data_IF_651971923592
#
_entry.id   IF_651971923592
#
_cell.length_a   1.000
_cell.length_b   1.000
_cell.length_c   1.000
_cell.angle_alpha   90.00
_cell.angle_beta   90.00
_cell.angle_gamma   90.00
#
_symmetry.space_group_name_H-M   'P 1'
#
loop_
_entity.id
_entity.type
_entity.pdbx_description
1 polymer ?
#
# COMPACT_ATOMS: atom_id res chain seq x y z
N UNK A 1 -55.73 4.53 -30.61
CA UNK A 1 -54.75 4.61 -29.22
C UNK A 1 -53.55 4.55 -29.30
N UNK A 2 -52.27 5.70 -29.42
CA UNK A 2 -50.95 5.48 -29.92
C UNK A 2 -50.34 5.04 -28.64
N UNK A 3 -49.51 4.01 -29.22
CA UNK A 3 -48.44 3.70 -28.18
C UNK A 3 -47.46 4.50 -28.23
N UNK A 4 -47.72 5.59 -26.88
CA UNK A 4 -46.47 6.12 -26.81
C UNK A 4 -45.33 5.62 -25.87
N UNK A 5 -44.52 4.75 -26.27
CA UNK A 5 -42.91 4.01 -25.93
C UNK A 5 -42.88 5.72 -25.57
N UNK A 6 -42.68 5.77 -23.74
CA UNK A 6 -42.42 6.41 -23.20
C UNK A 6 -40.75 6.28 -23.03
N UNK A 7 -39.70 7.04 -23.37
CA UNK A 7 -38.42 6.98 -23.02
C UNK A 7 -38.11 7.15 -21.11
N UNK A 8 -36.34 6.22 -21.25
CA UNK A 8 -36.19 6.14 -20.25
C UNK A 8 -36.32 7.59 -19.54
N UNK A 9 -35.93 8.61 -20.29
CA UNK A 9 -35.58 10.37 -19.72
C UNK A 9 -37.24 10.70 -19.46
N UNK A 10 -38.49 10.47 -20.13
CA UNK A 10 -40.10 10.43 -19.30
C UNK A 10 -39.95 9.60 -17.95
N UNK A 11 -39.31 8.99 -17.84
CA UNK A 11 -39.79 7.73 -17.07
C UNK A 11 -39.01 8.31 -15.59
N UNK A 12 -38.17 8.69 -15.87
CA UNK A 12 -37.24 9.42 -15.15
C UNK A 12 -37.81 10.80 -15.06
N UNK A 13 -38.23 11.80 -15.66
CA UNK A 13 -38.79 13.07 -14.87
C UNK A 13 -40.00 12.59 -14.30
N UNK A 14 -41.05 11.99 -14.65
CA UNK A 14 -41.92 11.62 -13.63
C UNK A 14 -41.72 11.14 -12.27
N UNK A 15 -40.43 9.59 -12.39
CA UNK A 15 -40.64 9.00 -10.95
C UNK A 15 -39.51 10.33 -10.19
N UNK A 16 -38.84 10.76 -10.76
CA UNK A 16 -37.81 12.04 -9.74
C UNK A 16 -39.14 13.08 -9.72
N UNK A 17 -39.92 13.54 -10.20
CA UNK A 17 -41.35 14.40 -9.48
C UNK A 17 -41.77 13.75 -8.09
N UNK A 18 -41.92 12.39 -8.37
CA UNK A 18 -42.89 11.48 -6.97
C UNK A 18 -42.12 10.75 -6.22
N UNK A 19 -40.78 11.39 -6.09
CA UNK A 19 -40.00 10.65 -5.47
C UNK A 19 -40.31 11.13 -3.84
N UNK A 20 -40.18 10.09 -3.00
CA UNK A 20 -40.69 9.96 -1.84
C UNK A 20 -41.93 10.46 -1.12
N UNK A 21 -42.96 10.32 -1.82
CA UNK A 21 -44.58 10.41 -1.82
C UNK A 21 -45.43 9.21 -1.54
N UNK A 22 -46.05 9.32 -0.29
CA UNK A 22 -46.48 7.84 0.07
C UNK A 22 -47.70 7.64 -0.58
N UNK A 23 -48.50 8.40 -1.33
CA UNK A 23 -49.49 8.33 -2.23
C UNK A 23 -49.08 8.05 -3.52
N UNK A 24 -48.19 7.82 -3.79
CA UNK A 24 -47.29 7.83 -5.27
C UNK A 24 -46.51 6.24 -5.33
N UNK A 25 -46.28 6.03 -4.66
CA UNK A 25 -45.49 4.96 -4.44
C UNK A 25 -46.25 3.75 -3.66
N UNK A 26 -45.42 2.74 -4.89
CA UNK A 26 -45.90 1.10 -4.90
C UNK A 26 -45.60 0.28 -3.30
N UNK A 27 -44.05 0.48 -3.26
CA UNK A 27 -43.31 0.34 -2.20
C UNK A 27 -42.79 0.94 -0.88
N UNK A 28 -42.56 0.64 -0.15
CA UNK A 28 -41.99 1.40 1.51
C UNK A 28 -40.45 0.71 1.42
N UNK A 29 -39.48 1.28 1.48
CA UNK A 29 -38.03 0.98 1.97
C UNK A 29 -37.88 0.87 3.28
N UNK A 30 -37.73 0.53 4.30
CA UNK A 30 -37.30 0.51 5.65
C UNK A 30 -35.81 0.33 5.65
N UNK A 31 -35.16 1.27 5.97
CA UNK A 31 -34.07 1.06 6.41
C UNK A 31 -33.47 1.23 8.00
N UNK A 32 -33.50 0.16 9.05
CA UNK A 32 -33.25 -0.55 9.78
C UNK A 32 -31.78 -0.39 10.34
N UNK A 33 -31.55 0.79 10.86
CA UNK A 33 -30.26 1.55 10.97
C UNK A 33 -29.41 0.50 13.18
N UNK A 34 -28.54 -0.16 12.58
CA UNK A 34 -28.37 -0.73 13.55
C UNK A 34 -26.43 -0.61 14.39
N UNK A 35 -26.75 -0.83 15.61
CA UNK A 35 -25.20 -0.27 16.02
C UNK A 35 -24.23 -1.33 15.20
N UNK A 36 -23.27 -0.65 15.63
CA UNK A 36 -21.63 -1.29 14.67
C UNK A 36 -21.84 -2.72 15.21
N UNK A 37 -21.30 -3.75 14.32
CA UNK A 37 -20.69 -5.38 14.98
C UNK A 37 -22.46 -5.98 14.62
N UNK A 38 -23.53 -5.59 14.17
CA UNK A 38 -24.44 -6.44 14.26
C UNK A 38 -24.84 -7.43 13.65
N UNK A 39 -23.77 -7.91 12.27
CA UNK A 39 -23.65 -8.65 11.93
C UNK A 39 -22.67 -10.42 12.24
N UNK A 40 -21.75 -10.24 12.81
CA UNK A 40 -21.00 -11.04 13.32
C UNK A 40 -21.14 -11.86 14.34
N UNK A 41 -22.39 -11.72 14.99
CA UNK A 41 -23.11 -12.31 16.25
C UNK A 41 -23.74 -13.85 15.17
N UNK A 42 -23.94 -13.16 14.25
CA UNK A 42 -24.59 -14.51 13.23
C UNK A 42 -23.83 -15.59 12.11
N UNK A 43 -22.63 -15.01 12.13
CA UNK A 43 -21.21 -15.83 11.45
C UNK A 43 -21.06 -17.15 12.21
N UNK A 44 -20.77 -16.76 14.11
CA UNK A 44 -20.15 -17.42 15.02
C UNK A 44 -21.68 -18.28 15.26
N UNK A 45 -22.77 -18.07 15.32
CA UNK A 45 -23.79 -18.84 15.30
C UNK A 45 -24.44 -20.14 13.94
N UNK A 46 -23.77 -19.28 13.20
CA UNK A 46 -23.58 -20.52 12.07
C UNK A 46 -22.53 -22.04 12.10
N UNK A 47 -21.29 -21.18 12.50
CA UNK A 47 -20.12 -21.75 12.66
C UNK A 47 -20.48 -22.81 13.98
N UNK A 48 -21.38 -22.42 15.04
CA UNK A 48 -21.44 -23.57 16.00
C UNK A 48 -22.32 -24.46 15.88
N UNK A 49 -23.16 -24.19 14.49
CA UNK A 49 -24.56 -24.86 14.25
C UNK A 49 -23.99 -25.83 13.46
N UNK A 50 -23.03 -26.21 12.80
CA UNK A 50 -22.82 -26.56 11.85
C UNK A 50 -21.53 -28.22 12.37
N UNK A 51 -21.53 -28.16 13.47
CA UNK A 51 -20.78 -29.53 14.30
C UNK A 51 -21.61 -30.80 13.95
N UNK A 52 -21.19 -31.40 13.22
CA UNK A 52 -22.19 -32.70 13.16
C UNK A 52 -22.33 -33.82 14.84
N UNK A 53 -23.75 -34.20 14.89
CA UNK A 53 -24.02 -34.77 15.81
C UNK A 53 -23.15 -36.51 15.57
N UNK A 54 -22.29 -37.17 16.47
CA UNK A 54 -22.59 -38.54 15.74
C UNK A 54 -22.66 -39.31 16.77
N UNK A 55 -24.30 -40.48 16.36
CA UNK A 55 -25.03 -40.99 17.37
C UNK A 55 -23.97 -42.36 17.40
N UNK A 56 -24.05 -42.99 18.60
CA UNK A 56 -22.91 -44.59 18.90
C UNK A 56 -23.51 -45.65 18.10
N UNK A 57 -23.04 -46.47 17.73
CA UNK A 57 -22.89 -47.84 17.93
C UNK A 57 -22.33 -49.04 17.67
N UNK A 58 -22.05 -49.47 18.04
CA UNK A 58 -20.97 -51.07 17.61
C UNK A 58 -19.75 -51.11 17.16
N UNK A 59 -18.75 -52.23 17.21
CA UNK A 59 -18.40 -52.83 18.75
C UNK A 59 -17.39 -53.66 17.99
N UNK A 60 -16.59 -54.64 19.20
CA UNK A 60 -15.45 -55.63 18.96
C UNK A 60 -14.02 -55.16 19.67
N UNK A 61 -13.48 -56.24 20.02
CA UNK A 61 -12.93 -56.50 21.01
C UNK A 61 -11.79 -56.74 20.30
N UNK A 62 -10.28 -56.73 21.15
CA UNK A 62 -8.59 -57.16 21.39
C UNK A 62 -7.78 -56.12 21.34
N UNK A 63 -6.71 -55.86 22.69
CA UNK A 63 -6.89 -57.08 23.67
C UNK A 63 -5.57 -56.44 24.62
N UNK A 64 -4.75 -56.78 25.77
CA UNK A 64 -3.47 -56.71 26.16
C UNK A 64 -3.11 -55.37 26.50
N UNK A 65 -2.50 -55.44 27.68
CA UNK A 65 -2.06 -56.21 29.15
C UNK A 65 -1.51 -54.99 29.78
N UNK A 66 -1.53 -55.22 31.44
CA UNK A 66 -0.57 -54.20 31.94
C UNK A 66 -0.25 -53.45 32.37
N UNK A 67 -0.08 -52.55 33.58
CA UNK A 67 0.07 -53.00 34.87
C UNK A 67 0.16 -51.98 35.72
N UNK A 68 -0.70 -52.55 37.03
CA UNK A 68 -0.39 -52.00 38.93
C UNK A 68 -0.85 -50.48 39.09
N UNK A 69 -1.71 -50.15 40.26
CA UNK A 69 -1.15 -50.81 41.69
C UNK A 69 -2.20 -49.50 42.50
N UNK A 70 -2.54 -50.02 43.52
CA UNK A 70 -3.04 -50.16 44.68
C UNK A 70 -2.78 -48.10 45.45
N UNK A 71 -3.49 -47.87 46.06
CA UNK A 71 -4.61 -48.00 47.37
C UNK A 71 -5.26 -46.87 47.99
N UNK A 72 -6.78 -46.74 48.16
CA UNK A 72 -6.95 -46.17 49.01
C UNK A 72 -6.62 -44.76 49.93
N UNK A 73 -8.16 -44.19 50.31
CA UNK A 73 -8.48 -43.42 51.38
C UNK A 73 -9.72 -42.34 51.05
N UNK A 74 -10.33 -42.08 51.70
CA UNK A 74 -12.05 -41.29 52.08
C UNK A 74 -11.13 -39.83 53.08
N UNK A 75 -12.14 -39.39 53.58
CA UNK A 75 -13.21 -38.51 52.81
C UNK A 75 -13.00 -36.80 53.12
N UNK A 76 -13.69 -35.92 52.10
CA UNK A 76 -14.27 -34.49 52.60
C UNK A 76 -12.77 -33.44 53.15
N UNK A 77 -13.10 -32.08 52.50
CA UNK A 77 -13.45 -30.61 52.75
C UNK A 77 -13.85 -30.40 51.65
N UNK A 78 -14.62 -29.23 52.02
CA UNK A 78 -15.72 -27.85 51.39
C UNK A 78 -14.48 -27.00 50.44
N UNK A 79 -14.66 -27.03 49.30
CA UNK A 79 -14.46 -25.61 48.51
C UNK A 79 -15.37 -25.39 47.57
N UNK A 80 -16.41 -24.62 47.34
CA UNK A 80 -17.26 -23.97 46.50
C UNK A 80 -15.99 -23.40 45.57
N UNK A 81 -16.31 -24.07 44.19
CA UNK A 81 -15.87 -23.55 42.96
C UNK A 81 -16.90 -23.67 42.12
N UNK A 82 -17.54 -22.10 41.57
CA UNK A 82 -18.86 -21.78 40.89
C UNK A 82 -17.98 -22.07 39.33
N UNK A 83 -18.88 -23.16 38.71
CA UNK A 83 -18.45 -23.28 37.26
C UNK A 83 -18.67 -21.68 36.52
N UNK A 84 -17.62 -20.69 36.18
CA UNK A 84 -17.66 -19.90 35.31
C UNK A 84 -17.38 -20.44 33.85
N UNK A 85 -18.73 -20.63 33.39
CA UNK A 85 -19.03 -20.58 32.25
C UNK A 85 -18.65 -19.14 31.60
N UNK A 86 -17.84 -19.28 30.50
CA UNK A 86 -17.98 -17.62 30.26
C UNK A 86 -19.93 -17.08 29.15
N UNK A 87 -20.48 -16.46 29.94
CA UNK A 87 -21.49 -15.87 29.30
C UNK A 87 -20.73 -15.10 28.79
N UNK A 88 -21.20 -15.27 27.43
CA UNK A 88 -20.91 -14.41 26.21
C UNK A 88 -22.44 -13.36 26.62
N UNK A 89 -22.07 -12.41 26.51
CA UNK A 89 -22.75 -11.05 26.74
C UNK A 89 -23.04 -10.67 25.47
N UNK A 90 -24.32 -11.43 24.84
CA UNK A 90 -25.13 -10.69 23.94
C UNK A 90 -24.97 -9.73 23.73
N UNK A 91 -24.07 -9.01 22.84
CA UNK A 91 -24.39 -7.47 22.49
C UNK A 91 -25.80 -7.50 22.08
N UNK A 92 -26.74 -6.67 22.35
CA UNK A 92 -28.07 -6.76 22.05
C UNK A 92 -28.06 -6.75 20.28
N UNK A 93 -29.14 -6.88 19.74
CA UNK A 93 -29.25 -6.43 18.22
C UNK A 93 -30.33 -5.18 18.29
N UNK A 94 -29.06 -3.75 18.73
CA UNK A 94 -29.70 -2.40 19.35
C UNK A 94 -29.87 -1.73 18.13
N UNK A 95 -31.95 -1.82 17.56
CA UNK A 95 -31.71 -0.99 16.19
C UNK A 95 -31.82 0.26 17.01
N UNK A 96 -31.02 1.10 16.32
CA UNK A 96 -30.79 2.62 16.83
C UNK A 96 -32.24 3.64 16.31
N UNK A 97 -32.61 3.36 15.11
CA UNK A 97 -33.19 4.44 14.30
C UNK A 97 -33.96 3.97 13.15
N UNK A 98 -34.87 4.14 12.23
CA UNK A 98 -35.64 3.68 11.38
C UNK A 98 -35.93 4.76 10.19
N UNK A 99 -35.57 4.84 9.24
CA UNK A 99 -35.59 5.61 7.82
C UNK A 99 -36.53 5.08 6.52
N UNK A 100 -38.14 5.74 6.63
CA UNK A 100 -38.52 5.26 5.62
C UNK A 100 -38.51 5.93 4.46
N UNK A 101 -38.19 5.46 3.17
CA UNK A 101 -38.71 5.88 2.03
C UNK A 101 -39.78 5.02 1.38
N UNK A 102 -40.32 6.29 0.66
CA UNK A 102 -41.48 5.99 -0.02
C UNK A 102 -40.92 5.58 -1.73
N UNK A 103 -40.90 4.76 -2.21
CA UNK A 103 -40.23 4.30 -3.90
C UNK A 103 -41.10 3.31 -4.45
N UNK A 104 -40.64 3.28 -6.16
CA UNK A 104 -41.30 2.80 -6.87
C UNK A 104 -40.14 2.21 -7.44
N UNK A 105 -41.45 0.27 -6.97
CA UNK A 105 -40.21 -0.91 -6.68
C UNK A 105 -39.73 -0.93 -8.53
N UNK A 106 -40.45 -0.90 -9.43
CA UNK A 106 -40.58 -0.89 -10.81
C UNK A 106 -38.96 -0.22 -11.48
N UNK A 107 -39.07 0.97 -11.06
CA UNK A 107 -37.84 1.89 -11.25
C UNK A 107 -36.48 1.10 -10.60
N UNK A 108 -36.80 1.15 -9.41
CA UNK A 108 -35.24 0.46 -8.75
C UNK A 108 -35.15 -0.71 -9.46
N UNK A 109 -35.78 -1.90 -9.82
CA UNK A 109 -35.66 -2.43 -10.46
C UNK A 109 -35.22 -3.01 -11.63
N UNK A 110 -35.50 -1.77 -12.68
CA UNK A 110 -35.16 -1.96 -13.84
C UNK A 110 -33.81 -1.20 -13.59
N UNK A 111 -33.15 -0.43 -12.76
CA UNK A 111 -32.30 0.05 -12.55
C UNK A 111 -30.96 -0.89 -11.87
N UNK A 112 -31.25 -1.47 -10.96
CA UNK A 112 -30.85 -2.70 -10.56
C UNK A 112 -31.22 -3.92 -10.29
N UNK A 113 -30.19 -5.14 -10.45
CA UNK A 113 -30.40 -6.93 -10.50
C UNK A 113 -30.79 -6.95 -8.92
N UNK A 114 -30.80 -6.49 -7.85
CA UNK A 114 -30.58 -6.59 -6.67
C UNK A 114 -32.08 -6.54 -6.10
N UNK A 115 -32.77 -5.24 -6.49
CA UNK A 115 -34.02 -4.54 -6.22
C UNK A 115 -34.71 -5.33 -7.15
N UNK A 116 -34.80 -5.80 -8.07
CA UNK A 116 -35.75 -6.67 -9.19
C UNK A 116 -35.11 -8.13 -8.15
N UNK A 117 -34.27 -8.55 -8.05
CA UNK A 117 -34.63 -9.60 -7.12
C UNK A 117 -35.61 -9.71 -5.51
N UNK A 118 -35.11 -8.72 -4.95
CA UNK A 118 -35.47 -8.12 -3.82
C UNK A 118 -37.14 -7.85 -3.76
N UNK A 119 -37.61 -7.33 -4.79
CA UNK A 119 -39.07 -7.00 -5.07
C UNK A 119 -39.66 -8.16 -5.81
N UNK A 120 -39.65 -8.67 -6.51
CA UNK A 120 -40.41 -9.82 -7.74
C UNK A 120 -39.65 -10.85 -7.60
N UNK A 121 -38.66 -11.38 -6.98
CA UNK A 121 -38.18 -13.43 -6.68
C UNK A 121 -39.32 -13.69 -5.90
N UNK A 122 -39.63 -14.80 -7.40
CA UNK A 122 -40.29 -16.11 -6.02
C UNK A 122 -39.39 -16.60 -4.75
N UNK A 123 -39.56 -16.31 -3.72
CA UNK A 123 -39.14 -17.28 -2.33
C UNK A 123 -38.58 -15.92 -1.01
N UNK A 124 -38.76 -14.75 -1.40
CA UNK A 124 -38.06 -13.81 -0.63
C UNK A 124 -39.87 -13.08 0.57
N UNK A 125 -39.70 -12.83 1.45
CA UNK A 125 -41.11 -12.99 2.69
C UNK A 125 -41.17 -11.33 2.07
N UNK A 126 -39.88 -10.73 1.71
CA UNK A 126 -40.04 -9.31 1.72
C UNK A 126 -41.00 -9.05 0.23
N UNK A 127 -40.98 -9.75 -0.43
CA UNK A 127 -41.69 -9.72 -2.08
C UNK A 127 -43.72 -9.56 -1.61
N UNK A 128 -43.57 -10.04 -0.52
CA UNK A 128 -45.16 -10.23 -0.24
C UNK A 128 -45.66 -8.70 0.62
N UNK A 129 -44.60 -7.87 1.46
CA UNK A 129 -44.99 -6.98 2.05
C UNK A 129 -44.97 -5.17 1.44
N UNK A 130 -45.63 -4.54 1.50
CA UNK A 130 -45.67 -3.34 1.26
C UNK A 130 -44.34 -2.61 1.31
N UNK A 131 -43.77 -2.77 3.18
CA UNK A 131 -42.86 -2.28 3.64
C UNK A 131 -41.85 -3.64 3.71
N UNK A 132 -40.74 -3.26 2.98
CA UNK A 132 -39.43 -3.97 2.62
C UNK A 132 -38.49 -3.34 3.72
N UNK A 133 -37.94 -4.05 4.54
CA UNK A 133 -37.24 -3.85 5.61
C UNK A 133 -35.61 -4.15 5.32
N UNK A 134 -34.48 -3.59 5.32
CA UNK A 134 -33.28 -3.56 5.41
C UNK A 134 -32.54 -3.22 6.27
N UNK A 135 -31.40 -4.13 6.76
CA UNK A 135 -30.82 -3.93 7.87
C UNK A 135 -29.61 -3.10 7.08
N UNK A 136 -29.24 -1.99 7.88
CA UNK A 136 -27.76 -1.13 7.54
C UNK A 136 -27.20 -1.32 8.61
N UNK A 137 -25.64 -0.57 8.61
CA UNK A 137 -24.87 0.12 9.99
C UNK A 137 -24.91 1.26 9.86
N UNK A 138 -24.90 1.87 10.88
CA UNK A 138 -25.05 3.52 11.26
C UNK A 138 -23.90 3.99 10.30
N UNK A 139 -22.36 3.67 9.85
CA UNK A 139 -21.63 4.00 9.06
C UNK A 139 -22.30 4.54 7.26
N UNK A 140 -23.12 3.21 7.57
CA UNK A 140 -23.23 3.44 5.65
C UNK A 140 -24.91 4.36 5.89
N UNK A 141 -25.20 4.55 6.77
CA UNK A 141 -26.55 5.09 7.14
C UNK A 141 -26.85 6.03 5.70
N UNK A 142 -25.96 7.25 6.22
CA UNK A 142 -26.09 8.47 4.91
C UNK A 142 -26.13 8.14 3.75
N UNK A 143 -25.11 7.08 3.29
CA UNK A 143 -24.62 6.44 1.83
C UNK A 143 -25.73 6.04 1.38
N UNK A 144 -26.48 5.20 2.13
CA UNK A 144 -27.96 4.60 1.57
C UNK A 144 -29.01 5.18 1.22
N UNK A 145 -29.05 6.61 2.14
CA UNK A 145 -29.98 7.33 1.72
C UNK A 145 -29.36 8.25 0.46
N UNK A 146 -28.33 8.29 0.55
CA UNK A 146 -28.21 9.25 -0.76
C UNK A 146 -28.03 8.42 -2.26
N UNK A 147 -27.97 7.18 -1.77
CA UNK A 147 -28.05 6.27 -3.33
C UNK A 147 -29.40 6.37 -3.65
N UNK A 148 -30.33 5.78 -2.52
CA UNK A 148 -31.70 5.80 -2.96
C UNK A 148 -32.10 7.53 -3.98
N UNK A 149 -31.70 8.45 -3.36
CA UNK A 149 -32.18 9.34 -4.01
C UNK A 149 -31.32 9.80 -4.98
N UNK A 150 -30.35 9.46 -5.12
CA UNK A 150 -29.35 9.41 -6.23
C UNK A 150 -29.97 8.50 -7.23
N UNK A 151 -30.83 7.45 -7.24
CA UNK A 151 -31.97 6.81 -8.24
C UNK A 151 -32.42 7.50 -9.20
N UNK A 152 -33.19 8.05 -8.20
CA UNK A 152 -34.55 9.46 -8.85
C UNK A 152 -33.72 10.66 -9.14
N UNK A 153 -33.01 11.24 -9.18
CA UNK A 153 -32.26 12.75 -9.27
C UNK A 153 -30.73 12.59 -9.35
N UNK A 154 -30.18 13.67 -10.61
CA UNK A 154 -29.42 13.66 -11.10
C UNK A 154 -28.36 14.45 -11.08
N UNK A 155 -28.53 15.47 -9.73
CA UNK A 155 -27.87 16.41 -9.20
C UNK A 155 -27.03 15.83 -7.80
N UNK A 156 -27.57 14.89 -7.05
CA UNK A 156 -27.30 14.35 -5.44
C UNK A 156 -25.99 14.40 -5.21
N UNK A 157 -25.18 13.70 -6.07
CA UNK A 157 -23.95 13.44 -5.74
C UNK A 157 -22.65 14.58 -5.80
N UNK A 158 -23.46 16.10 -6.71
CA UNK A 158 -22.94 17.04 -7.24
C UNK A 158 -21.57 17.34 -5.82
N UNK A 159 -22.93 17.71 -5.08
CA UNK A 159 -22.79 18.90 -3.62
C UNK A 159 -22.02 17.76 -2.36
N UNK A 160 -21.99 16.80 -2.72
CA UNK A 160 -21.08 15.51 -1.51
C UNK A 160 -19.83 15.90 -1.69
N UNK A 161 -19.22 15.60 -0.33
CA UNK A 161 -17.54 14.77 0.04
C UNK A 161 -17.27 13.76 -0.66
N UNK A 162 -16.47 13.64 -0.72
CA UNK A 162 -15.28 12.44 -1.60
C UNK A 162 -15.55 11.17 -0.85
N UNK A 163 -15.64 11.59 0.65
CA UNK A 163 -15.81 10.55 1.54
C UNK A 163 -16.82 9.79 1.36
N UNK A 164 -18.66 10.64 1.40
CA UNK A 164 -19.28 10.27 0.85
C UNK A 164 -19.88 9.90 -0.33
N UNK A 165 -19.23 10.31 -1.72
CA UNK A 165 -19.45 10.07 -2.71
C UNK A 165 -18.39 8.42 -2.89
N UNK A 166 -17.31 8.07 -2.31
CA UNK A 166 -16.87 7.00 -2.14
C UNK A 166 -17.56 5.96 -0.98
N UNK A 167 -18.48 6.26 -0.21
CA UNK A 167 -19.16 5.15 0.43
C UNK A 167 -20.76 5.15 -0.86
N UNK A 168 -21.25 5.50 -1.45
CA UNK A 168 -21.72 5.91 -2.61
C UNK A 168 -21.71 5.07 -3.39
N UNK A 169 -20.19 5.42 -4.00
CA UNK A 169 -19.33 3.96 -4.87
C UNK A 169 -19.65 3.01 -4.62
N UNK A 170 -19.23 2.15 -3.17
CA UNK A 170 -19.35 1.03 -2.64
C UNK A 170 -20.46 0.45 -2.71
N UNK A 171 -21.69 1.20 -2.43
CA UNK A 171 -23.44 0.75 -1.97
C UNK A 171 -23.66 0.54 -3.36
N UNK A 172 -23.33 1.29 -4.20
CA UNK A 172 -23.52 1.38 -6.27
C UNK A 172 -23.08 -0.01 -6.75
N UNK A 173 -21.62 -0.39 -6.41
CA UNK A 173 -21.70 -1.80 -6.57
C UNK A 173 -21.95 -2.71 -5.95
N UNK A 174 -22.36 -3.02 -4.62
CA UNK A 174 -22.98 -3.90 -3.48
C UNK A 174 -24.09 -3.98 -4.15
N UNK A 175 -25.14 -2.94 -4.84
CA UNK A 175 -26.63 -3.32 -5.04
C UNK A 175 -26.32 -3.27 -6.67
N UNK A 176 -25.20 -3.55 -7.26
CA UNK A 176 -25.22 -3.55 -9.01
C UNK A 176 -25.99 -2.22 -9.45
N UNK A 177 -25.86 -1.33 -9.26
CA UNK A 177 -26.55 0.05 -9.33
C UNK A 177 -25.11 0.96 -10.50
N UNK A 178 -25.45 0.11 -11.75
CA UNK A 178 -24.10 0.53 -12.75
C UNK A 178 -24.28 2.01 -12.69
N UNK A 179 -25.49 3.06 -13.40
CA UNK A 179 -25.62 3.79 -13.24
C UNK A 179 -25.14 5.39 -12.54
N UNK A 180 -25.45 4.54 -11.48
CA UNK A 180 -24.89 5.41 -9.82
C UNK A 180 -23.47 5.48 -9.96
N UNK A 181 -22.93 4.14 -10.15
CA UNK A 181 -21.57 4.16 -10.08
C UNK A 181 -20.56 4.84 -11.29
N UNK A 182 -21.43 4.59 -12.09
CA UNK A 182 -20.70 5.16 -13.16
C UNK A 182 -20.48 7.20 -12.90
N UNK A 183 -21.72 7.29 -12.80
CA UNK A 183 -21.78 9.02 -12.27
C UNK A 183 -20.82 8.94 -10.90
N UNK A 184 -21.14 8.67 -9.80
CA UNK A 184 -19.92 8.60 -8.95
C UNK A 184 -18.90 8.60 -8.89
N UNK A 185 -18.06 8.14 -10.33
CA UNK A 185 -16.69 7.36 -10.37
C UNK A 185 -16.56 8.90 -11.59
N UNK A 186 -17.13 9.26 -12.50
CA UNK A 186 -16.91 10.53 -13.28
C UNK A 186 -16.91 11.65 -11.84
N UNK A 187 -17.52 11.96 -10.95
CA UNK A 187 -17.51 12.97 -10.50
C UNK A 187 -16.42 13.08 -9.40
N UNK A 188 -15.86 12.01 -9.04
CA UNK A 188 -14.69 11.66 -8.72
C UNK A 188 -13.37 11.94 -9.67
N UNK A 189 -13.77 11.35 -10.97
CA UNK A 189 -12.12 11.68 -11.88
C UNK A 189 -12.57 13.43 -11.93
N UNK A 190 -13.98 13.96 -12.52
CA UNK A 190 -13.63 15.34 -12.49
C UNK A 190 -13.16 16.50 -11.33
N UNK A 191 -13.03 16.01 -9.80
CA UNK A 191 -12.86 16.48 -8.85
C UNK A 191 -11.20 16.90 -8.83
N UNK A 192 -10.66 18.00 -8.20
CA UNK A 192 -9.13 17.50 -7.57
C UNK A 192 -9.09 16.56 -6.69
N UNK A 193 -8.61 15.71 -6.82
CA UNK A 193 -8.44 14.67 -5.81
C UNK A 193 -6.62 14.78 -4.83
N UNK A 194 -6.82 15.41 -3.66
CA UNK A 194 -5.38 15.57 -2.74
C UNK A 194 -5.24 13.89 -2.53
N UNK A 195 -3.63 13.46 -2.60
CA UNK A 195 -2.87 12.34 -2.12
C UNK A 195 -4.14 11.30 -1.11
N UNK A 196 -4.85 12.10 0.03
CA UNK A 196 -4.92 11.14 1.14
C UNK A 196 -6.39 10.91 0.82
N UNK A 197 -6.86 11.56 -0.44
CA UNK A 197 -8.24 11.01 -1.16
C UNK A 197 -8.11 9.99 -2.11
N UNK A 198 -7.11 10.09 -2.64
CA UNK A 198 -6.34 8.74 -3.50
C UNK A 198 -6.09 7.83 -3.13
N UNK A 199 -5.30 7.63 -1.77
CA UNK A 199 -4.62 6.80 -1.25
C UNK A 199 -6.39 5.61 -0.61
N UNK A 200 -7.22 6.75 -0.48
CA UNK A 200 -8.60 5.95 0.44
C UNK A 200 -9.37 5.45 -0.74
N UNK A 201 -9.59 6.12 -1.95
CA UNK A 201 -10.25 5.32 -3.38
C UNK A 201 -9.27 3.79 -3.82
N UNK A 202 -8.47 4.07 -3.78
CA UNK A 202 -7.30 3.09 -4.36
C UNK A 202 -7.75 1.76 -3.02
N UNK A 203 -7.44 2.36 -1.65
CA UNK A 203 -7.91 1.09 -0.96
C UNK A 203 -9.00 0.62 -0.81
N UNK A 204 -10.27 1.07 -0.96
CA UNK A 204 -12.09 1.07 -1.22
C UNK A 204 -12.13 0.05 -2.40
N UNK A 205 -11.17 0.69 -3.75
CA UNK A 205 -11.38 -0.03 -5.39
C UNK A 205 -10.64 -1.55 -5.43
N UNK A 206 -9.80 -1.49 -4.75
CA UNK A 206 -8.74 -2.70 -4.69
C UNK A 206 -9.00 -3.62 -3.65
N UNK A 207 -9.12 -2.94 -2.66
CA UNK A 207 -8.94 -3.66 -1.10
C UNK A 207 -10.16 -4.58 -0.43
N UNK A 208 -10.89 -3.67 -0.23
CA UNK A 208 -12.21 -3.90 -0.14
C UNK A 208 -12.97 -4.93 -0.73
N UNK A 209 -13.49 -4.03 -1.95
CA UNK A 209 -14.62 -4.74 -2.86
C UNK A 209 -13.79 -5.16 -4.32
N UNK A 210 -12.83 -5.05 -4.52
CA UNK A 210 -12.09 -5.64 -5.96
C UNK A 210 -13.32 -5.28 -7.30
N UNK A 211 -13.69 -4.08 -7.33
CA UNK A 211 -14.39 -3.22 -8.58
C UNK A 211 -13.66 -3.58 -9.20
N UNK A 212 -14.83 -3.86 -10.13
CA UNK A 212 -14.64 -3.88 -11.84
C UNK A 212 -15.15 -2.83 -12.29
N UNK A 213 -14.46 -2.76 -13.52
CA UNK A 213 -14.69 -0.60 -14.37
C UNK A 213 -14.30 -0.12 -13.94
N UNK A 214 -12.82 -0.03 -12.84
CA UNK A 214 -11.78 0.97 -11.97
C UNK A 214 -10.76 1.60 -12.79
N UNK A 215 -10.56 0.92 -13.70
CA UNK A 215 -9.28 1.29 -14.10
C UNK A 215 -8.73 2.36 -15.22
N UNK A 216 -9.59 3.36 -15.89
CA UNK A 216 -9.84 4.87 -15.57
C UNK A 216 -9.80 5.85 -14.34
N UNK A 217 -10.47 5.40 -13.66
CA UNK A 217 -9.97 6.08 -12.36
C UNK A 217 -8.72 5.58 -11.37
N UNK A 218 -8.11 4.37 -11.82
CA UNK A 218 -6.86 4.51 -10.99
C UNK A 218 -6.13 4.83 -11.83
N UNK A 219 -5.91 4.98 -13.21
CA UNK A 219 -4.98 5.62 -14.17
C UNK A 219 -4.83 7.31 -14.12
N UNK A 220 -6.16 7.78 -13.28
CA UNK A 220 -5.86 9.49 -12.89
C UNK A 220 -5.16 9.46 -11.71
N UNK A 221 -5.25 8.57 -10.78
CA UNK A 221 -5.16 8.45 -9.19
C UNK A 221 -3.18 7.99 -9.22
N UNK A 222 -3.31 7.54 -10.38
CA UNK A 222 -1.46 7.11 -10.00
C UNK A 222 -0.77 7.97 -10.02
N UNK A 223 -0.87 8.72 -11.28
CA UNK A 223 0.33 10.11 -11.41
C UNK A 223 0.33 10.78 -10.23
N UNK A 224 -0.95 10.93 -9.30
CA UNK A 224 -1.32 11.74 -8.23
C UNK A 224 -0.64 11.08 -6.80
N UNK A 225 -0.70 9.65 -6.34
CA UNK A 225 0.58 8.77 -6.24
C UNK A 225 1.99 8.87 -6.56
N UNK A 226 2.43 9.29 -7.47
CA UNK A 226 3.69 8.91 -7.95
C UNK A 226 4.56 9.82 -7.79
N UNK A 227 3.69 11.32 -8.16
CA UNK A 227 3.94 12.75 -7.94
C UNK A 227 4.95 13.08 -6.26
N UNK A 228 4.16 12.12 -5.11
CA UNK A 228 4.53 12.69 -4.06
C UNK A 228 4.98 12.11 -3.31
N UNK A 229 5.66 10.80 -4.26
CA UNK A 229 7.17 10.24 -3.95
C UNK A 229 7.92 10.29 -5.52
N UNK A 230 8.07 11.21 -5.76
CA UNK A 230 9.16 11.56 -6.78
C UNK A 230 9.94 12.95 -6.34
N UNK A 231 11.44 12.94 -5.70
CA UNK A 231 11.69 11.53 -6.18
C UNK A 231 11.81 10.66 -4.98
N UNK A 232 12.68 9.22 -5.21
CA UNK A 232 11.89 8.10 -4.54
C UNK A 232 12.89 8.14 -3.25
N UNK A 233 14.41 8.55 -3.96
CA UNK A 233 15.46 8.52 -3.33
C UNK A 233 15.32 9.66 -2.01
N UNK A 234 14.61 10.74 -1.86
CA UNK A 234 14.76 11.32 -0.59
C UNK A 234 13.28 11.04 0.16
N UNK A 235 12.21 10.44 -0.08
CA UNK A 235 10.97 9.97 0.22
C UNK A 235 10.67 8.45 0.43
N UNK A 236 11.36 7.44 0.71
CA UNK A 236 10.89 6.10 1.22
C UNK A 236 11.35 6.04 2.26
N UNK A 237 11.76 6.85 2.98
CA UNK A 237 11.96 6.94 4.63
C UNK A 237 10.64 7.54 5.28
N UNK A 238 9.50 8.54 4.55
CA UNK A 238 8.92 8.89 5.01
C UNK A 238 7.39 8.53 5.68
N UNK A 239 7.19 8.88 6.82
CA UNK A 239 5.80 8.14 7.26
C UNK A 239 4.58 7.68 5.96
N UNK A 240 4.78 8.48 5.08
CA UNK A 240 3.66 8.78 4.20
C UNK A 240 4.00 7.85 3.43
N UNK A 241 4.93 7.07 3.18
CA UNK A 241 5.41 5.96 1.93
C UNK A 241 5.31 4.75 3.02
N UNK A 242 5.59 4.61 4.04
CA UNK A 242 5.66 3.53 5.29
C UNK A 242 3.86 3.03 5.41
N UNK A 243 3.32 3.88 5.45
CA UNK A 243 1.68 4.23 5.84
C UNK A 243 1.01 3.57 4.16
N UNK A 244 1.72 3.69 2.92
CA UNK A 244 0.78 3.15 2.33
C UNK A 244 0.16 1.57 2.16
N UNK A 245 -0.72 1.74 1.82
CA UNK A 245 -1.67 0.00 1.48
C UNK A 245 -0.67 -0.60 0.57
N UNK A 246 -0.62 -2.32 0.91
CA UNK A 246 0.14 -2.89 -0.51
C UNK A 246 -0.07 -2.55 -1.93
N UNK A 247 -1.24 -2.29 -2.02
CA UNK A 247 -2.12 -1.91 -3.49
C UNK A 247 -1.35 -0.75 -3.63
N UNK A 248 -1.39 0.18 -2.84
CA UNK A 248 -0.61 1.22 -3.57
C UNK A 248 0.72 1.47 -3.62
N UNK A 249 1.26 0.78 -2.72
CA UNK A 249 2.61 0.33 -2.66
C UNK A 249 3.08 -0.07 -3.97
N UNK A 250 2.30 -1.08 -4.61
CA UNK A 250 2.60 -1.89 -5.97
C UNK A 250 2.30 -0.62 -6.84
N UNK A 251 1.26 -0.13 -7.18
CA UNK A 251 0.87 1.09 -8.52
C UNK A 251 2.11 2.38 -8.27
N UNK A 252 2.70 2.71 -6.89
CA UNK A 252 3.50 3.87 -7.04
C UNK A 252 4.94 3.45 -7.47
N UNK A 253 5.13 1.73 -6.89
CA UNK A 253 6.92 1.16 -7.35
C UNK A 253 6.54 0.68 -8.76
N UNK A 254 5.30 0.37 -9.54
CA UNK A 254 5.31 -0.09 -10.95
C UNK A 254 5.57 0.84 -11.81
N UNK A 255 5.24 2.06 -11.54
CA UNK A 255 5.02 3.34 -12.71
C UNK A 255 6.19 3.77 -13.02
N UNK A 256 6.17 3.38 -14.31
CA UNK A 256 7.53 4.23 -15.51
C UNK A 256 7.00 5.63 -15.50
N UNK A 257 6.46 6.51 -15.21
CA UNK A 257 6.91 8.30 -14.55
C UNK A 257 7.16 8.46 -12.78
N UNK A 258 7.71 7.22 -12.22
CA UNK A 258 8.42 7.71 -10.71
C UNK A 258 9.40 8.05 -10.77
N UNK A 259 10.09 8.77 -10.21
CA UNK A 259 11.39 9.56 -10.66
C UNK A 259 12.35 9.23 -9.24
N UNK A 260 13.27 8.16 -9.84
CA UNK A 260 14.82 7.22 -8.78
C UNK A 260 15.58 7.37 -9.62
N UNK A 261 16.80 7.40 -9.36
CA UNK A 261 17.92 7.81 -9.37
C UNK A 261 18.65 6.04 -10.02
N UNK A 262 17.70 4.75 -8.97
CA UNK A 262 18.27 3.40 -9.18
C UNK A 262 17.41 2.74 -9.31
N UNK A 263 17.23 1.91 -9.48
CA UNK A 263 16.47 0.41 -9.45
C UNK A 263 16.54 -0.27 -8.08
N UNK A 264 17.83 -0.05 -7.63
CA UNK A 264 18.41 -0.61 -6.24
C UNK A 264 17.55 0.20 -4.92
N UNK A 265 17.15 1.43 -5.66
CA UNK A 265 16.63 2.14 -4.53
C UNK A 265 15.16 1.81 -4.14
N UNK A 266 14.49 1.43 -5.52
CA UNK A 266 13.12 1.01 -5.65
C UNK A 266 13.10 -0.69 -4.69
N UNK A 267 13.88 -1.29 -5.33
CA UNK A 267 14.14 -2.71 -4.38
C UNK A 267 14.32 -2.58 -2.61
N UNK A 268 15.24 -1.67 -2.33
CA UNK A 268 15.62 -1.15 -0.80
C UNK A 268 14.12 -0.48 -0.59
N UNK A 269 13.47 0.40 -0.90
CA UNK A 269 12.25 0.91 -0.69
C UNK A 269 11.44 0.11 -0.46
N UNK A 270 11.11 -0.92 -1.47
CA UNK A 270 10.56 -1.66 -1.14
C UNK A 270 10.54 -2.93 0.50
N UNK A 271 11.71 -3.13 0.32
CA UNK A 271 12.18 -4.14 1.30
C UNK A 271 12.37 -3.30 2.91
N UNK A 272 12.53 -2.06 2.97
CA UNK A 272 11.88 -1.30 4.30
C UNK A 272 10.65 -1.30 4.44
N UNK A 273 9.63 -0.87 3.07
CA UNK A 273 8.10 -0.92 3.53
C UNK A 273 7.74 -1.89 4.07
N UNK A 274 8.76 -3.25 3.44
CA UNK A 274 8.01 -4.83 4.19
C UNK A 274 8.75 -5.02 5.68
N UNK A 275 9.46 -4.30 6.22
CA UNK A 275 10.06 -4.56 7.37
C UNK A 275 9.35 -3.04 8.69
N UNK A 276 8.74 -2.59 8.05
CA UNK A 276 8.11 -1.35 9.25
C UNK A 276 6.55 -1.64 8.99
N UNK A 277 6.04 -2.84 7.89
CA UNK A 277 4.43 -2.93 7.98
C UNK A 277 4.72 -4.66 8.72
N UNK A 278 5.90 -5.18 9.40
CA UNK A 278 5.79 -6.55 9.76
C UNK A 278 5.21 -7.55 9.13
N UNK A 279 5.62 -7.13 7.26
CA UNK A 279 5.01 -8.15 6.46
C UNK A 279 5.45 -9.70 6.38
N UNK A 280 4.69 -10.36 6.73
CA UNK A 280 5.10 -12.23 6.30
C UNK A 280 5.49 -12.33 5.31
N UNK A 281 6.52 -12.72 4.68
CA UNK A 281 7.14 -13.07 3.46
C UNK A 281 6.18 -14.36 3.02
N UNK A 282 5.54 -15.29 3.80
CA UNK A 282 4.96 -16.37 3.65
C UNK A 282 3.55 -15.88 3.83
N UNK A 283 3.17 -15.66 3.93
CA UNK A 283 1.85 -14.87 3.92
C UNK A 283 1.25 -14.27 2.61
N UNK A 284 2.21 -14.02 1.96
CA UNK A 284 1.82 -13.16 0.89
C UNK A 284 1.40 -13.99 -0.39
N UNK A 285 0.20 -13.76 -1.16
CA UNK A 285 -0.39 -14.73 -1.86
C UNK A 285 0.39 -14.74 -3.14
N UNK A 286 0.61 -15.47 -4.20
CA UNK A 286 1.40 -15.92 -5.37
C UNK A 286 1.14 -15.26 -6.19
N UNK A 287 -0.75 -14.26 -6.09
CA UNK A 287 -0.88 -13.54 -7.33
C UNK A 287 -0.55 -12.24 -7.00
N UNK A 288 0.14 -11.81 -5.72
CA UNK A 288 0.45 -10.33 -5.50
C UNK A 288 1.85 -10.62 -5.12
N UNK A 289 2.66 -10.09 -6.51
CA UNK A 289 4.23 -10.08 -6.86
C UNK A 289 4.41 -8.95 -6.62
N UNK A 290 4.25 -8.77 -5.59
CA UNK A 290 5.33 -7.08 -4.97
C UNK A 290 6.64 -7.54 -5.37
N UNK A 291 7.18 -8.63 -5.58
CA UNK A 291 8.63 -8.39 -6.32
C UNK A 291 8.75 -7.52 -7.83
N UNK A 292 7.67 -8.15 -8.31
CA UNK A 292 7.61 -7.71 -9.44
C UNK A 292 7.77 -6.38 -10.11
N UNK A 293 7.27 -5.54 -9.00
CA UNK A 293 7.47 -4.15 -9.21
C UNK A 293 9.27 -3.61 -9.21
N UNK A 294 10.32 -4.52 -9.17
CA UNK A 294 11.31 -4.11 -8.63
C UNK A 294 11.92 -4.35 -10.64
N UNK A 295 12.70 -3.80 -10.96
CA UNK A 295 13.11 -4.15 -12.75
C UNK A 295 14.36 -4.59 -12.88
N UNK A 296 14.18 -5.86 -12.24
CA UNK A 296 15.83 -7.02 -12.37
C UNK A 296 16.85 -6.68 -13.39
N UNK A 297 16.37 -6.44 -14.51
CA UNK A 297 17.39 -6.63 -15.47
C UNK A 297 17.94 -5.26 -15.00
N UNK A 298 17.55 -3.88 -14.68
CA UNK A 298 18.19 -2.54 -14.68
C UNK A 298 18.96 -2.64 -13.15
N UNK A 299 18.35 -3.47 -12.17
CA UNK A 299 19.42 -3.34 -11.48
C UNK A 299 20.69 -3.72 -11.36
N UNK A 300 21.52 -3.06 -10.98
CA UNK A 300 23.52 -3.36 -10.92
C UNK A 300 23.55 -4.47 -10.06
N UNK A 301 24.49 -5.08 -11.61
CA UNK A 301 24.61 -6.82 -11.17
C UNK A 301 25.36 -7.20 -10.10
N UNK A 302 26.49 -5.80 -9.26
CA UNK A 302 26.79 -6.27 -7.48
C UNK A 302 25.94 -5.68 -6.69
N UNK A 303 24.43 -5.45 -6.73
CA UNK A 303 23.70 -4.86 -6.35
C UNK A 303 23.11 -6.40 -5.89
N UNK A 304 22.83 -7.39 -6.98
CA UNK A 304 21.61 -8.08 -7.51
C UNK A 304 22.94 -9.07 -6.61
N UNK A 305 23.91 -9.39 -6.78
CA UNK A 305 24.92 -10.76 -6.06
C UNK A 305 25.05 -10.71 -4.43
N UNK A 306 25.42 -9.17 -4.10
CA UNK A 306 26.19 -8.80 -2.77
C UNK A 306 24.84 -8.44 -2.17
N UNK A 307 23.62 -8.02 -2.54
CA UNK A 307 22.12 -7.70 -1.51
C UNK A 307 21.76 -8.53 -1.49
N UNK A 308 20.66 -8.95 -2.95
CA UNK A 308 19.39 -9.00 -3.08
C UNK A 308 19.90 -11.02 -2.55
N UNK A 309 20.77 -11.53 -3.30
CA UNK A 309 21.13 -12.90 -3.10
C UNK A 309 20.47 -13.88 -2.08
N UNK A 310 20.63 -12.88 -0.74
CA UNK A 310 20.98 -13.42 0.25
C UNK A 310 20.08 -12.24 1.42
N UNK A 311 18.83 -11.57 0.98
CA UNK A 311 17.88 -10.60 1.52
C UNK A 311 17.55 -11.24 2.35
N UNK A 312 17.29 -11.22 3.70
CA UNK A 312 16.66 -12.09 4.95
C UNK A 312 15.08 -11.68 4.69
N UNK A 313 14.33 -10.90 4.03
CA UNK A 313 12.94 -11.05 3.20
C UNK A 313 13.01 -11.77 1.99
N UNK A 314 13.25 -10.84 1.17
CA UNK A 314 13.12 -11.09 -0.49
C UNK A 314 13.40 -12.78 -0.98
N UNK A 315 14.35 -13.03 0.25
CA UNK A 315 14.48 -14.70 -0.39
C UNK A 315 13.63 -15.44 0.21
N UNK A 316 12.84 -15.12 1.03
CA UNK A 316 11.70 -15.73 1.56
C UNK A 316 10.23 -15.59 0.77
N UNK A 317 10.31 -14.68 -0.22
CA UNK A 317 8.91 -14.27 -0.72
C UNK A 317 8.32 -15.24 -2.14
N UNK A 318 7.39 -15.06 -2.18
CA UNK A 318 7.16 -16.02 -3.83
C UNK A 318 7.74 -15.69 -4.61
N UNK A 319 8.16 -16.48 -5.58
CA UNK A 319 8.84 -16.54 -6.95
C UNK A 319 10.31 -15.53 -7.07
N UNK A 320 10.64 -15.31 -5.78
CA UNK A 320 11.98 -14.49 -5.24
C UNK A 320 13.08 -15.37 -6.36
N UNK A 321 13.07 -16.45 -6.79
CA UNK A 321 14.21 -17.36 -7.41
C UNK A 321 13.85 -16.95 -9.16
N UNK A 322 12.73 -16.71 -9.37
CA UNK A 322 12.50 -15.97 -11.07
C UNK A 322 12.72 -15.08 -10.97
N UNK A 323 13.02 -13.99 -10.41
CA UNK A 323 13.16 -12.63 -10.83
C UNK A 323 14.45 -12.84 -10.33
N UNK A 324 15.00 -13.08 -9.37
CA UNK A 324 16.58 -13.30 -9.10
C UNK A 324 17.34 -13.87 -10.30
N UNK A 325 17.07 -14.90 -10.90
CA UNK A 325 17.59 -15.80 -11.71
C UNK A 325 17.40 -15.45 -13.25
N UNK A 326 16.53 -14.35 -13.35
CA UNK A 326 15.97 -13.93 -14.68
C UNK A 326 16.84 -12.64 -15.03
N UNK A 327 16.88 -11.70 -13.57
CA UNK A 327 17.93 -10.37 -13.61
C UNK A 327 19.47 -11.29 -13.78
N UNK A 328 19.75 -11.94 -13.35
CA UNK A 328 21.52 -12.46 -13.23
C UNK A 328 21.55 -12.97 -14.99
N UNK A 329 20.56 -14.02 -15.29
CA UNK A 329 20.63 -14.04 -17.01
C UNK A 329 20.46 -12.81 -17.52
N UNK A 330 19.81 -11.71 -17.40
CA UNK A 330 19.98 -11.10 -18.41
C UNK A 330 21.31 -10.33 -18.39
N UNK A 331 22.17 -10.09 -16.93
CA UNK A 331 22.89 -9.79 -16.74
C UNK A 331 24.49 -10.15 -17.61
N UNK A 332 24.25 -11.76 -17.52
CA UNK A 332 24.97 -12.39 -18.11
C UNK A 332 24.83 -12.47 -19.78
N UNK A 333 23.57 -11.95 -20.27
CA UNK A 333 24.35 -12.20 -21.76
C UNK A 333 24.89 -10.87 -22.15
N UNK A 334 25.42 -11.41 -23.65
CA UNK A 334 26.32 -10.53 -23.84
C UNK A 334 25.48 -9.41 -24.90
N UNK A 335 26.02 -8.24 -25.00
CA UNK A 335 25.84 -7.17 -25.53
C UNK A 335 24.93 -7.03 -26.81
N UNK A 336 25.52 -7.66 -27.70
CA UNK A 336 24.77 -8.42 -29.20
C UNK A 336 23.25 -8.96 -28.63
N UNK A 337 23.20 -9.96 -27.77
CA UNK A 337 22.39 -10.70 -27.76
C UNK A 337 21.07 -10.00 -27.08
N UNK A 338 21.57 -8.46 -26.35
CA UNK A 338 20.69 -7.98 -25.36
C UNK A 338 20.05 -6.93 -26.73
N UNK A 339 20.74 -6.26 -27.72
CA UNK A 339 19.88 -6.03 -28.81
C UNK A 339 19.10 -6.95 -29.64
N UNK A 340 19.15 -8.45 -29.69
CA UNK A 340 17.87 -9.10 -30.22
C UNK A 340 16.68 -9.50 -29.17
N UNK A 341 16.77 -8.66 -27.96
CA UNK A 341 15.64 -9.07 -27.45
C UNK A 341 14.86 -8.18 -27.71
N UNK A 342 13.43 -8.13 -27.91
CA UNK A 342 12.09 -7.55 -28.61
C UNK A 342 11.91 -6.45 -27.90
N UNK A 343 11.71 -6.91 -26.66
CA UNK A 343 11.74 -5.81 -25.14
C UNK A 343 12.40 -5.82 -24.21
N UNK A 344 13.21 -4.53 -24.88
CA UNK A 344 13.90 -3.76 -24.36
C UNK A 344 13.60 -3.41 -22.85
N UNK A 345 14.48 -3.52 -21.69
CA UNK A 345 13.19 -3.03 -20.14
C UNK A 345 13.01 -1.65 -20.28
N UNK A 346 12.63 -1.11 -19.51
CA UNK A 346 11.73 -0.13 -19.68
C UNK A 346 12.32 0.91 -17.90
N UNK A 347 13.33 1.87 -18.51
CA UNK A 347 13.51 2.53 -17.60
C UNK A 347 12.60 3.78 -17.14
N UNK A 348 12.98 4.09 -15.76
CA UNK A 348 11.95 5.01 -14.80
C UNK A 348 12.83 6.38 -15.68
N UNK A 349 11.76 7.46 -14.93
CA UNK A 349 12.24 8.69 -14.90
C UNK A 349 13.51 9.03 -13.89
N UNK A 350 14.55 10.11 -14.41
CA UNK A 350 15.64 10.26 -13.90
C UNK A 350 15.51 11.44 -13.07
N UNK A 351 15.91 11.64 -12.16
CA UNK A 351 15.86 13.10 -11.26
C UNK A 351 16.74 14.33 -11.91
N UNK A 352 15.93 15.58 -12.04
CA UNK A 352 16.68 16.59 -13.32
C UNK A 352 17.97 17.33 -11.78
N UNK A 353 18.56 16.54 -12.03
CA UNK A 353 19.80 17.40 -11.32
C UNK A 353 20.31 16.30 -9.99
N UNK A 354 21.56 16.57 -9.14
CA UNK A 354 22.12 15.71 -8.05
C UNK A 354 20.98 15.77 -7.45
N UNK A 355 20.26 15.03 -6.39
CA UNK A 355 19.99 14.39 -5.30
C UNK A 355 20.94 14.58 -3.80
N UNK A 356 21.30 15.69 -3.00
CA UNK A 356 21.78 15.28 -1.91
C UNK A 356 21.21 14.40 -1.31
N UNK A 357 21.79 13.87 -0.68
CA UNK A 357 21.64 12.37 0.22
C UNK A 357 21.98 12.34 1.39
N UNK A 358 22.79 13.02 1.48
CA UNK A 358 23.86 13.30 3.12
C UNK A 358 24.51 14.87 3.08
N UNK A 359 24.40 15.36 4.29
CA UNK A 359 25.46 16.58 4.88
C UNK A 359 26.34 16.15 5.73
N UNK A 360 27.57 16.11 5.71
CA UNK A 360 28.82 16.20 6.82
C UNK A 360 29.14 17.34 7.21
N UNK A 361 28.83 17.79 8.35
CA UNK A 361 29.31 18.89 9.33
C UNK A 361 30.61 18.27 9.79
N UNK A 362 31.42 19.17 9.36
CA UNK A 362 32.80 18.83 10.41
C UNK A 362 33.13 20.27 10.80
N UNK A 363 33.01 20.31 12.59
CA UNK A 363 33.25 21.22 13.46
C UNK A 363 34.98 21.21 13.36
N UNK A 364 35.32 22.71 13.35
CA UNK A 364 36.79 23.06 13.46
C UNK A 364 37.95 22.26 14.53
N UNK A 365 37.24 22.19 15.67
CA UNK A 365 37.80 21.30 16.72
C UNK A 365 38.09 19.75 16.73
N UNK A 366 37.05 19.45 16.07
CA UNK A 366 37.01 18.01 15.68
C UNK A 366 38.48 17.53 14.76
N UNK A 367 38.19 19.11 13.29
CA UNK A 367 39.06 18.76 12.41
C UNK A 367 40.50 18.84 12.96
N UNK A 368 40.67 20.16 13.90
CA UNK A 368 42.13 20.35 14.42
C UNK A 368 42.55 19.16 15.12
N UNK A 369 41.74 18.36 16.51
CA UNK A 369 41.78 17.20 17.29
C UNK A 369 42.34 16.18 15.86
N UNK A 370 41.85 15.68 14.85
CA UNK A 370 42.19 14.57 13.93
C UNK A 370 42.99 14.76 13.29
N UNK A 371 43.74 16.20 12.63
CA UNK A 371 45.08 16.50 12.39
C UNK A 371 45.99 16.10 13.65
N UNK A 372 45.58 16.26 14.69
CA UNK A 372 46.99 16.08 15.63
C UNK A 372 46.89 14.68 16.35
N UNK A 373 45.88 13.77 16.26
CA UNK A 373 46.01 12.50 16.36
C UNK A 373 46.25 11.77 15.35
N UNK A 374 46.47 12.04 14.04
CA UNK A 374 46.16 11.27 12.55
C UNK A 374 44.52 10.32 12.39
N UNK A 375 44.08 11.04 12.94
CA UNK A 375 42.47 10.06 13.20
C UNK A 375 42.01 10.35 11.78
N UNK A 376 40.86 9.46 11.42
CA UNK A 376 39.73 10.02 10.28
C UNK A 376 38.72 10.28 10.67
N UNK A 377 38.09 11.31 10.21
CA UNK A 377 36.88 12.40 10.38
C UNK A 377 35.82 10.86 9.64
N UNK A 378 34.59 10.60 10.41
CA UNK A 378 33.56 9.71 9.35
C UNK A 378 32.17 10.77 9.73
N UNK A 379 31.45 10.85 8.92
CA UNK A 379 29.78 10.81 8.83
C UNK A 379 29.11 9.42 9.31
N UNK A 380 27.72 9.98 9.69
CA UNK A 380 27.26 8.78 10.30
C UNK A 380 26.79 7.96 8.86
N UNK A 381 26.25 7.16 8.86
CA UNK A 381 25.84 5.84 8.01
C UNK A 381 24.62 6.46 7.32
N UNK A 382 24.34 6.76 6.07
CA UNK A 382 23.36 6.84 5.40
C UNK A 382 22.93 6.36 3.90
N UNK A 383 22.38 6.18 3.50
CA UNK A 383 21.11 5.42 1.96
C UNK A 383 21.52 6.00 1.18
N UNK A 384 22.03 6.56 -0.13
CA UNK A 384 22.18 6.30 -1.37
C UNK A 384 21.97 5.19 -2.56
N UNK A 385 21.78 5.97 -3.53
CA UNK A 385 21.37 4.41 -4.49
C UNK A 385 20.88 3.25 -4.62
N UNK A 386 20.18 2.74 -3.39
CA UNK A 386 20.00 2.14 -2.68
C UNK A 386 21.38 1.16 -1.83
N UNK A 387 22.49 1.58 -1.75
CA UNK A 387 24.17 1.58 -0.91
C UNK A 387 24.02 2.48 0.63
N UNK A 388 24.08 1.50 1.61
CA UNK A 388 24.27 2.32 2.58
C UNK A 388 25.64 2.50 2.56
N UNK A 389 25.91 3.71 3.11
CA UNK A 389 27.34 4.22 2.85
C UNK A 389 27.49 5.47 3.96
N UNK A 390 29.22 5.26 4.41
CA UNK A 390 29.63 6.78 4.83
C UNK A 390 30.61 7.26 4.23
N UNK A 391 30.52 8.68 4.59
CA UNK A 391 31.91 9.66 4.03
C UNK A 391 32.57 9.31 5.13
N UNK A 392 34.21 9.69 4.65
CA UNK A 392 35.27 9.99 5.81
C UNK A 392 36.06 11.24 5.04
N UNK A 393 36.83 11.75 5.66
CA UNK A 393 37.71 12.23 5.50
C UNK A 393 39.13 12.49 6.39
N UNK A 394 40.14 11.87 5.37
CA UNK A 394 41.81 12.08 6.57
C UNK A 394 42.18 13.31 6.54
N UNK A 395 42.77 13.79 7.41
CA UNK A 395 43.47 14.82 7.45
C UNK A 395 45.17 14.62 7.23
N UNK A 396 45.15 15.71 6.74
CA UNK A 396 46.54 15.45 6.52
C UNK A 396 47.37 17.07 6.87
N UNK A 397 48.75 16.95 7.21
CA UNK A 397 49.25 17.96 7.66
C UNK A 397 49.84 19.31 6.74
N UNK A 398 49.52 18.84 5.66
CA UNK A 398 49.29 19.88 4.61
C UNK A 398 48.45 20.97 4.24
N UNK A 399 46.77 20.65 5.18
CA UNK A 399 45.62 20.77 4.87
C UNK A 399 45.10 20.20 3.22
N UNK A 400 45.52 19.31 3.13
CA UNK A 400 44.91 18.76 2.14
C UNK A 400 44.18 17.55 2.33
N UNK A 401 43.18 17.24 2.20
CA UNK A 401 42.00 16.50 2.43
C UNK A 401 41.72 15.73 1.18
N UNK A 402 41.34 14.39 1.59
CA UNK A 402 40.93 12.95 1.05
C UNK A 402 39.51 12.37 1.75
N UNK A 403 38.41 12.97 0.74
CA UNK A 403 37.40 12.52 1.33
C UNK A 403 36.96 10.91 0.50
N UNK A 404 37.04 10.23 1.31
CA UNK A 404 36.80 8.92 1.18
C UNK A 404 35.22 8.61 1.55
N UNK A 405 34.96 7.58 0.48
CA UNK A 405 33.65 6.48 0.65
C UNK A 405 33.74 5.65 1.40
N UNK A 406 32.77 4.38 2.39
CA UNK A 406 32.62 3.07 2.30
C UNK A 406 31.58 3.05 2.19
N UNK A 407 31.06 1.82 0.88
CA UNK A 407 30.15 1.18 0.87
C UNK A 407 29.83 -0.21 2.19
N UNK A 408 28.87 -0.23 2.95
CA UNK A 408 28.79 -0.64 4.04
C UNK A 408 28.01 -2.47 3.73
N UNK A 409 27.48 -2.42 3.05
CA UNK A 409 26.48 -3.27 2.93
C UNK A 409 26.61 -4.44 1.00
N UNK A 410 28.36 -4.15 0.71
CA UNK A 410 28.83 -5.07 -0.22
C UNK A 410 30.52 -5.70 0.44
N UNK A 411 30.32 -6.84 -0.49
CA UNK A 411 31.73 -7.83 -0.23
C UNK A 411 33.29 -6.36 -0.31
N UNK A 412 34.17 -6.78 -0.01
CA UNK A 412 35.32 -5.72 -0.14
C UNK A 412 35.97 -6.46 -1.56
N UNK A 413 35.46 -7.33 -2.34
CA UNK A 413 35.72 -7.97 -3.67
C UNK A 413 35.13 -6.76 -4.93
N UNK A 414 33.64 -6.41 -4.39
CA UNK A 414 32.46 -5.60 -5.43
C UNK A 414 32.78 -4.75 -6.25
N UNK A 415 32.38 -4.61 -7.53
CA UNK A 415 32.96 -3.09 -8.02
C UNK A 415 31.46 -2.56 -7.59
N UNK A 416 31.68 -1.06 -7.65
CA UNK A 416 30.46 -0.54 -7.87
C UNK A 416 30.49 1.14 -8.49
N UNK A 417 29.62 1.00 -9.47
CA UNK A 417 29.75 2.58 -10.17
C UNK A 417 28.93 3.23 -9.37
N UNK A 418 29.21 4.04 -8.49
CA UNK A 418 28.61 5.24 -7.88
C UNK A 418 29.88 6.88 -8.38
N UNK A 419 29.27 7.58 -8.92
CA UNK A 419 29.35 8.67 -9.14
C UNK A 419 29.14 9.42 -7.84
N UNK A 420 30.27 10.26 -7.37
CA UNK A 420 29.73 11.61 -6.82
C UNK A 420 29.99 12.91 -6.27
N UNK A 421 29.59 13.61 -6.12
CA UNK A 421 29.91 15.11 -6.06
C UNK A 421 29.66 15.65 -4.58
N UNK A 422 30.68 16.31 -4.27
CA UNK A 422 30.94 17.08 -2.96
C UNK A 422 30.55 18.85 -3.21
N UNK A 423 29.41 19.22 -2.39
CA UNK A 423 29.51 20.70 -2.27
C UNK A 423 30.40 21.13 -1.15
N UNK A 424 30.74 22.28 -0.84
CA UNK A 424 31.08 23.54 -0.07
C UNK A 424 29.97 24.31 0.17
N UNK A 425 29.83 24.75 1.63
CA UNK A 425 28.96 25.97 2.05
C UNK A 425 30.46 27.01 2.17
N UNK A 426 29.95 28.13 1.42
CA UNK A 426 30.92 29.29 1.82
C UNK A 426 30.27 30.26 2.64
N UNK A 427 30.17 31.03 3.31
CA UNK A 427 29.17 31.50 4.31
C UNK A 427 28.48 32.24 3.41
N UNK A 428 28.48 32.85 1.83
CA UNK A 428 27.00 33.36 1.01
C UNK A 428 27.02 32.88 0.23
N UNK A 429 25.95 31.84 1.08
CA UNK A 429 25.05 31.32 -0.12
C UNK A 429 25.49 29.62 -1.28
N UNK A 430 24.72 29.04 -0.41
CA UNK A 430 24.91 27.72 -1.59
C UNK A 430 25.55 27.55 -3.12
N UNK A 431 24.17 28.43 -3.56
CA UNK A 431 23.97 28.86 -5.04
C UNK A 431 25.25 28.91 -5.72
N UNK A 432 25.87 29.55 -5.28
CA UNK A 432 27.04 29.99 -6.08
C UNK A 432 28.20 29.24 -6.19
N UNK A 433 28.59 27.90 -5.17
CA UNK A 433 29.17 27.32 -5.48
C UNK A 433 29.20 26.24 -6.16
N UNK A 434 30.25 26.18 -7.34
CA UNK A 434 29.90 24.81 -8.78
C UNK A 434 30.36 23.76 -8.27
N UNK A 435 29.51 22.83 -8.44
CA UNK A 435 29.62 21.09 -8.30
C UNK A 435 30.68 20.60 -8.90
N UNK A 436 31.19 20.19 -7.75
CA UNK A 436 32.96 19.89 -8.42
C UNK A 436 32.90 18.16 -8.12
N UNK A 437 32.21 17.80 -9.52
CA UNK A 437 32.00 16.50 -9.87
C UNK A 437 33.35 15.53 -9.92
N UNK A 438 33.66 14.67 -8.91
CA UNK A 438 34.67 13.26 -9.21
C UNK A 438 33.98 12.23 -9.13
N UNK A 439 34.21 11.54 -10.45
CA UNK A 439 33.07 10.31 -10.54
C UNK A 439 34.55 9.33 -10.26
N UNK A 440 34.14 8.56 -9.04
CA UNK A 440 35.12 7.17 -9.10
C UNK A 440 34.72 6.13 -9.86
N UNK A 441 35.90 5.46 -10.13
CA UNK A 441 35.37 4.23 -10.70
C UNK A 441 35.74 3.35 -9.42
N UNK A 442 34.54 2.02 -9.91
CA UNK A 442 35.01 1.06 -10.00
C UNK A 442 35.56 0.42 -9.14
N UNK A 443 36.68 0.12 -8.11
CA UNK A 443 37.27 -0.81 -7.64
C UNK A 443 37.45 -0.34 -6.33
N UNK A 444 37.10 0.22 -5.37
CA UNK A 444 37.33 1.18 -4.35
C UNK A 444 36.93 1.02 -2.79
N UNK A 445 35.81 0.25 -2.51
CA UNK A 445 35.63 0.50 -1.26
C UNK A 445 36.39 0.18 -0.33
N UNK A 446 37.49 -0.22 -0.41
CA UNK A 446 38.67 -0.57 1.06
C UNK A 446 39.84 -0.08 0.72
N UNK A 447 40.80 0.02 -0.57
CA UNK A 447 41.92 0.23 -0.96
C UNK A 447 41.96 1.63 -1.85
N UNK A 448 42.40 2.97 -1.03
CA UNK A 448 43.12 3.97 -1.84
C UNK A 448 42.54 4.27 -3.34
N UNK A 449 42.39 5.33 -2.53
CA UNK A 449 42.30 6.50 -3.40
C UNK A 449 42.96 7.98 -2.45
N UNK A 450 43.94 8.23 -2.08
CA UNK A 450 44.52 9.07 -1.59
C UNK A 450 44.63 9.92 -2.44
N UNK A 451 43.97 10.36 -3.40
CA UNK A 451 44.41 12.20 -4.40
C UNK A 451 43.26 13.69 -4.38
N UNK A 452 44.54 14.23 -3.98
CA UNK A 452 44.26 15.41 -3.72
C UNK A 452 42.89 15.93 -4.16
N UNK A 453 42.14 16.61 -3.62
CA UNK A 453 41.12 17.65 -4.04
C UNK A 453 42.34 19.02 -3.85
N UNK A 454 42.57 19.71 -4.77
CA UNK A 454 43.30 21.25 -4.92
C UNK A 454 43.24 21.66 -3.57
N UNK A 455 44.22 21.96 -3.46
CA UNK A 455 44.61 22.68 -1.72
C UNK A 455 43.72 23.67 -1.87
N UNK A 456 42.97 24.16 -0.45
CA UNK A 456 41.83 25.19 -0.13
C UNK A 456 40.38 24.65 -0.58
N UNK A 457 40.18 23.85 -0.31
CA UNK A 457 38.93 22.93 0.60
C UNK A 457 38.24 23.06 1.62
N UNK A 458 39.33 23.37 2.55
CA UNK A 458 38.80 23.49 3.67
C UNK A 458 39.74 24.91 4.64
N UNK A 459 39.30 25.66 5.63
CA UNK A 459 40.15 27.23 5.49
C UNK A 459 39.57 27.01 6.75
N UNK A 460 39.79 28.34 7.57
CA UNK A 460 39.42 28.38 9.00
C UNK A 460 38.42 28.80 9.18
N UNK A 461 37.17 27.74 8.91
CA UNK A 461 35.69 28.07 9.31
C UNK A 461 34.98 27.17 9.27
N UNK A 462 33.69 26.83 10.11
CA UNK A 462 32.96 26.00 9.56
C UNK A 462 32.60 25.56 8.69
N UNK A 463 32.78 24.11 8.38
CA UNK A 463 32.70 23.35 7.11
C UNK A 463 31.76 22.26 7.02
N UNK A 464 30.85 23.01 6.20
CA UNK A 464 29.15 22.25 5.07
C UNK A 464 29.53 21.20 4.57
N UNK A 465 29.54 19.70 4.06
CA UNK A 465 30.11 19.30 3.27
C UNK A 465 29.00 18.14 2.60
N UNK A 466 28.06 18.88 1.66
CA UNK A 466 27.04 17.82 0.71
C UNK A 466 27.44 16.67 0.11
N UNK A 467 26.88 15.45 0.07
CA UNK A 467 27.06 14.76 -0.64
C UNK A 467 25.88 14.40 -1.29
N UNK A 468 26.03 14.24 -2.97
CA UNK A 468 25.60 13.82 -3.45
C UNK A 468 26.21 12.60 -4.64
N UNK A 469 25.30 11.65 -4.61
CA UNK A 469 25.71 10.08 -5.08
C UNK A 469 24.69 9.69 -6.31
N UNK A 470 25.14 9.33 -7.13
CA UNK A 470 24.75 8.61 -8.67
C UNK A 470 24.99 7.61 -9.14
N UNK A 471 24.22 6.64 -9.79
CA UNK A 471 24.60 5.42 -10.46
C UNK A 471 25.14 5.57 -11.92
N UNK A 472 26.48 5.38 -12.18
CA UNK A 472 27.27 5.34 -13.92
C UNK A 472 26.60 4.57 -14.77
#
# INVERSE_FOLDING_TARGET
MSNFELSRSDLLELCASEYNMPELSDRVLVFDVMHEGWGTTRLLENILTTAPNEVTASGEYQGNELQQSEDLNDPLSDSLEKSNTPVLHRIPERLLRQHKIYVHSFWLSIHSSYFRSLFHSSGMKENQEKQVHMKISELEENAHLVLIEAIYRDDVLGDKTADEQLAVLELASKYDLKFVFKKCKYILQTNPIPFEISTKIMHVINVKHNMNDVGDLVEILQPILVKEFSPLDENWQSDKFTSLSEVCLEYVLSSDDLIVASENTVFHALMYWMEQNDVDPASLEETNDLLAVVRYKLVAIDYLYNVIKNHPIASKMPKFSEFYHGGLTYHALPSEQKKLFQEKPVTRKKPEGPIIQHTFVVEEEDFKTAVENGSELNSEKFWACGYRISVGIQPSSNDILYPYMIVHNLNRESYVPLKFTFLKERETQINYCPWKEKAFKANSCRENYLRSFTRGYFGNTIHTLYVAVTLQ
#
